data_IF_675484905199
#
_entry.id   IF_675484905199
#
_cell.length_a   1.000
_cell.length_b   1.000
_cell.length_c   1.000
_cell.angle_alpha   90.00
_cell.angle_beta   90.00
_cell.angle_gamma   90.00
#
_symmetry.space_group_name_H-M   'P 1'
#
loop_
_entity.id
_entity.type
_entity.pdbx_description
1 polymer ?
#
# COMPACT_ATOMS: atom_id res chain seq x y z
N UNK A 1 -76.58 -9.56 11.88
CA UNK A 1 -74.60 -9.50 11.65
C UNK A 1 -73.88 -10.98 11.55
N UNK A 2 -73.33 -10.66 10.35
CA UNK A 2 -72.93 -9.31 9.19
C UNK A 2 -72.04 -9.81 8.23
N UNK A 3 -72.29 -10.26 7.37
CA UNK A 3 -71.45 -10.69 6.31
C UNK A 3 -70.92 -9.75 4.98
N UNK A 4 -69.87 -9.16 5.07
CA UNK A 4 -69.58 -9.02 3.48
C UNK A 4 -67.94 -9.56 3.22
N UNK A 5 -67.74 -10.10 1.71
CA UNK A 5 -67.80 -9.89 0.82
C UNK A 5 -66.34 -10.05 0.46
N UNK A 6 -65.60 -10.70 -0.35
CA UNK A 6 -64.12 -10.37 -1.28
C UNK A 6 -64.36 -8.68 -2.08
N UNK A 7 -63.14 -8.69 -2.20
CA UNK A 7 -62.60 -7.86 -2.98
C UNK A 7 -61.29 -7.87 -3.65
N UNK A 8 -61.66 -8.24 -5.09
CA UNK A 8 -60.34 -8.23 -6.01
C UNK A 8 -59.79 -7.34 -7.07
N UNK A 9 -58.35 -7.64 -7.55
CA UNK A 9 -57.81 -7.21 -8.41
C UNK A 9 -57.48 -5.72 -8.57
N UNK A 10 -56.25 -5.46 -8.52
CA UNK A 10 -56.14 -5.02 -10.11
C UNK A 10 -55.12 -3.49 -10.25
N UNK A 11 -53.84 -3.59 -9.34
CA UNK A 11 -52.12 -2.64 -9.51
C UNK A 11 -51.69 -3.36 -11.19
N UNK A 12 -52.24 -1.84 -11.64
CA UNK A 12 -51.14 -1.95 -13.42
C UNK A 12 -50.08 -1.58 -13.22
N UNK A 13 -49.25 -2.98 -13.88
CA UNK A 13 -47.82 -1.98 -14.10
C UNK A 13 -47.79 -1.57 -15.19
N UNK A 14 -47.20 -0.14 -14.79
CA UNK A 14 -46.85 1.08 -15.65
C UNK A 14 -45.24 0.58 -16.10
N UNK A 15 -45.24 -0.47 -17.60
CA UNK A 15 -43.72 -0.35 -17.94
C UNK A 15 -43.45 0.99 -18.69
N UNK A 16 -42.19 1.60 -18.33
CA UNK A 16 -41.60 2.77 -19.18
C UNK A 16 -40.59 2.28 -19.55
N UNK A 17 -40.99 2.49 -20.80
CA UNK A 17 -40.13 1.86 -22.39
C UNK A 17 -38.96 3.13 -22.37
N UNK A 18 -37.60 3.59 -21.72
CA UNK A 18 -36.75 4.08 -22.16
C UNK A 18 -36.61 4.11 -23.42
N UNK A 19 -36.29 4.80 -24.39
CA UNK A 19 -35.81 4.93 -25.72
C UNK A 19 -34.49 5.09 -25.77
N UNK A 20 -33.53 4.26 -26.19
CA UNK A 20 -32.14 4.87 -26.65
C UNK A 20 -31.72 5.45 -27.63
N UNK A 21 -31.24 6.51 -27.65
CA UNK A 21 -30.86 7.39 -28.87
C UNK A 21 -29.90 6.58 -29.49
N UNK A 22 -30.40 6.42 -30.93
CA UNK A 22 -29.48 5.76 -32.27
C UNK A 22 -28.24 6.71 -32.32
N UNK A 23 -27.17 6.36 -31.81
CA UNK A 23 -25.83 6.68 -32.00
C UNK A 23 -25.57 6.62 -33.55
N UNK A 24 -25.83 7.53 -34.51
CA UNK A 24 -24.73 7.69 -35.96
C UNK A 24 -23.86 7.38 -36.03
N UNK A 25 -23.08 6.44 -35.96
CA UNK A 25 -21.34 6.22 -36.34
C UNK A 25 -21.08 6.77 -37.54
N UNK A 26 -20.40 8.31 -37.24
CA UNK A 26 -19.58 8.92 -38.53
C UNK A 26 -18.92 7.84 -39.36
N UNK A 27 -18.71 7.59 -40.50
CA UNK A 27 -17.96 6.50 -41.49
C UNK A 27 -16.56 7.19 -41.72
N UNK A 28 -16.27 8.64 -41.07
CA UNK A 28 -15.38 9.48 -41.86
C UNK A 28 -13.53 8.76 -40.35
N UNK A 29 -14.10 8.22 -39.67
CA UNK A 29 -13.07 8.39 -38.65
C UNK A 29 -12.75 6.21 -38.24
N UNK A 30 -12.21 5.83 -39.42
CA UNK A 30 -11.67 4.45 -39.49
C UNK A 30 -10.26 4.66 -38.33
N UNK A 31 -9.85 4.26 -37.83
CA UNK A 31 -8.18 4.32 -37.38
C UNK A 31 -7.04 3.83 -38.16
N UNK A 32 -5.94 4.54 -38.73
CA UNK A 32 -5.24 4.06 -40.20
C UNK A 32 -4.99 2.93 -39.39
N UNK A 33 -4.12 2.31 -39.95
CA UNK A 33 -3.73 0.81 -39.42
C UNK A 33 -2.20 1.48 -38.97
N UNK A 34 -1.91 0.37 -38.13
CA UNK A 34 -0.79 0.99 -37.10
C UNK A 34 0.38 0.67 -38.08
N UNK A 35 1.89 1.06 -38.00
CA UNK A 35 2.76 0.96 -39.29
C UNK A 35 3.64 -0.59 -38.68
N UNK A 36 3.67 -1.18 -39.17
CA UNK A 36 4.18 -2.77 -38.84
C UNK A 36 5.47 -2.49 -37.95
N UNK A 37 5.73 -3.65 -37.11
CA UNK A 37 6.75 -3.40 -36.38
C UNK A 37 8.49 -3.11 -37.19
N UNK A 38 9.45 -3.04 -37.18
CA UNK A 38 10.51 -2.78 -37.59
C UNK A 38 11.52 -4.16 -37.07
N UNK A 39 12.16 -4.44 -37.89
CA UNK A 39 12.47 -5.79 -37.82
C UNK A 39 13.97 -5.66 -36.36
N UNK A 40 13.67 -6.58 -36.23
CA UNK A 40 14.80 -6.76 -34.59
C UNK A 40 16.43 -6.39 -35.05
N UNK A 41 17.12 -6.00 -34.06
CA UNK A 41 18.93 -5.16 -34.46
C UNK A 41 19.51 -7.00 -34.60
N UNK A 42 20.65 -6.86 -35.31
CA UNK A 42 21.20 -8.16 -35.53
C UNK A 42 22.03 -7.97 -34.47
N UNK A 43 22.45 -9.30 -33.94
CA UNK A 43 23.83 -9.75 -32.67
C UNK A 43 24.81 -9.10 -32.62
N UNK A 44 25.34 -8.34 -31.93
CA UNK A 44 26.81 -8.00 -31.76
C UNK A 44 27.51 -9.15 -31.96
N UNK A 45 28.73 -9.39 -32.21
CA UNK A 45 29.60 -10.05 -32.10
C UNK A 45 30.65 -10.41 -31.08
N UNK A 46 30.42 -11.54 -30.46
CA UNK A 46 30.65 -12.18 -29.34
C UNK A 46 32.31 -11.62 -29.07
N UNK A 47 33.13 -10.36 -28.62
CA UNK A 47 34.47 -10.03 -27.92
C UNK A 47 35.16 -11.09 -27.31
N UNK A 48 36.20 -11.53 -28.03
CA UNK A 48 37.00 -12.83 -27.57
C UNK A 48 37.26 -12.50 -25.79
N UNK A 49 37.56 -13.54 -25.09
CA UNK A 49 38.21 -13.75 -24.14
C UNK A 49 39.31 -13.72 -24.26
N UNK A 50 39.86 -12.49 -23.50
CA UNK A 50 41.31 -12.07 -23.14
C UNK A 50 41.89 -13.03 -21.29
N UNK A 51 42.64 -14.01 -21.90
CA UNK A 51 43.13 -14.55 -20.77
C UNK A 51 43.78 -13.42 -19.43
N UNK A 52 44.33 -14.09 -17.90
CA UNK A 52 44.62 -13.42 -16.93
C UNK A 52 45.99 -12.60 -17.08
N UNK A 53 45.58 -11.12 -17.09
CA UNK A 53 47.09 -10.30 -16.97
C UNK A 53 47.38 -10.07 -15.74
N UNK A 54 48.89 -10.32 -15.98
CA UNK A 54 49.40 -10.48 -14.25
C UNK A 54 49.54 -8.57 -13.30
N UNK A 55 49.03 -8.69 -12.17
CA UNK A 55 49.26 -7.68 -11.11
C UNK A 55 50.17 -6.98 -10.87
N UNK A 56 49.89 -5.23 -11.63
CA UNK A 56 51.48 -4.43 -11.11
C UNK A 56 51.21 -4.60 -9.28
N UNK A 57 52.79 -4.40 -8.92
CA UNK A 57 52.35 -4.36 -7.20
C UNK A 57 52.24 -2.76 -7.45
N UNK A 58 51.96 -2.10 -6.12
CA UNK A 58 51.93 -1.06 -5.94
C UNK A 58 51.32 0.15 -6.20
N UNK A 59 49.81 0.35 -5.55
CA UNK A 59 49.41 1.42 -5.22
C UNK A 59 49.06 1.58 -3.64
N UNK A 60 48.86 2.26 -3.23
CA UNK A 60 48.11 3.22 -1.82
C UNK A 60 46.89 2.90 -1.69
N UNK A 61 45.92 2.27 -0.95
CA UNK A 61 44.68 2.70 -0.91
C UNK A 61 44.21 4.26 -0.56
N UNK A 62 43.86 4.86 -1.87
CA UNK A 62 42.86 6.20 -1.80
C UNK A 62 41.52 5.78 -1.77
N UNK A 63 40.92 6.49 -0.85
CA UNK A 63 40.20 6.58 -0.23
C UNK A 63 39.06 6.31 -1.92
N UNK A 64 38.42 5.43 -1.84
CA UNK A 64 37.05 5.52 -2.77
C UNK A 64 35.96 6.63 -1.83
N UNK A 65 36.54 7.85 -2.04
CA UNK A 65 35.81 8.69 -1.83
C UNK A 65 34.08 8.43 -2.45
N UNK A 66 33.34 8.23 -1.77
CA UNK A 66 31.86 7.48 -2.51
C UNK A 66 31.39 9.03 -2.59
N UNK A 67 31.31 9.53 -3.63
CA UNK A 67 30.71 10.72 -4.10
C UNK A 67 29.27 11.08 -3.68
N UNK A 68 29.45 11.29 -2.33
CA UNK A 68 27.83 11.25 -1.84
C UNK A 68 27.11 12.58 -2.69
N UNK A 69 26.16 12.79 -3.51
CA UNK A 69 25.42 13.40 -4.39
C UNK A 69 25.09 14.66 -3.23
N UNK A 70 25.57 15.72 -3.42
CA UNK A 70 25.07 16.85 -2.41
C UNK A 70 23.36 16.94 -2.60
N UNK A 71 23.10 16.29 -2.94
CA UNK A 71 21.39 16.11 -3.53
C UNK A 71 20.62 16.08 -1.67
N UNK A 72 20.00 17.16 -1.43
CA UNK A 72 19.35 17.01 -0.10
C UNK A 72 17.91 15.83 -1.04
N UNK A 73 17.39 14.86 -0.20
CA UNK A 73 16.30 14.52 -0.70
C UNK A 73 14.99 14.54 1.04
N UNK A 74 14.08 14.95 0.57
CA UNK A 74 12.66 14.83 1.29
C UNK A 74 12.20 13.76 1.27
N UNK A 75 11.27 12.64 1.86
CA UNK A 75 10.47 12.50 2.16
C UNK A 75 8.73 12.58 2.67
N UNK A 76 7.98 12.61 2.46
CA UNK A 76 6.62 12.43 3.16
C UNK A 76 5.54 11.39 2.76
N UNK A 77 4.49 10.30 3.87
CA UNK A 77 3.94 9.39 3.14
C UNK A 77 2.75 10.11 3.96
N UNK A 78 1.93 9.55 3.53
CA UNK A 78 0.40 9.87 3.84
C UNK A 78 -0.68 8.56 3.53
N UNK A 79 -1.35 8.25 4.77
CA UNK A 79 -2.51 7.33 4.18
C UNK A 79 -3.83 8.41 4.38
N UNK A 80 -4.46 8.63 3.58
CA UNK A 80 -5.73 8.84 2.99
C UNK A 80 -6.66 8.00 2.71
N UNK A 81 -8.38 8.61 3.35
CA UNK A 81 -9.80 7.89 2.72
C UNK A 81 -10.37 8.58 2.55
N UNK A 82 -10.73 8.38 1.29
CA UNK A 82 -12.26 9.21 0.72
C UNK A 82 -13.27 8.35 0.39
N UNK A 83 -14.43 9.28 1.41
CA UNK A 83 -15.63 8.48 0.98
C UNK A 83 -16.47 7.97 -0.70
N UNK A 84 -17.36 7.04 -0.26
CA UNK A 84 -17.50 6.31 -1.72
C UNK A 84 -17.96 7.22 -2.72
N UNK A 85 -18.48 8.57 -2.75
CA UNK A 85 -18.93 9.54 -3.67
C UNK A 85 -17.39 9.92 -4.05
N UNK A 86 -16.51 9.84 -3.99
CA UNK A 86 -14.86 10.14 -4.30
C UNK A 86 -14.54 9.37 -5.19
N UNK A 87 -13.85 9.65 -6.30
CA UNK A 87 -13.56 8.99 -7.54
C UNK A 87 -11.71 8.47 -7.01
N UNK A 88 -11.69 7.65 -7.65
CA UNK A 88 -10.03 7.25 -7.68
C UNK A 88 -9.11 8.20 -7.79
N UNK A 89 -9.15 8.76 -9.09
CA UNK A 89 -8.15 9.28 -9.74
C UNK A 89 -8.46 11.03 -8.65
N UNK A 90 -9.53 11.32 -8.48
CA UNK A 90 -9.96 12.46 -7.49
C UNK A 90 -9.18 11.83 -5.81
N UNK A 91 -9.20 11.06 -5.57
CA UNK A 91 -8.59 10.55 -4.04
C UNK A 91 -7.41 10.47 -4.13
N UNK A 92 -6.15 10.18 -5.22
CA UNK A 92 -5.29 10.04 -5.36
C UNK A 92 -5.10 11.62 -5.63
N UNK A 93 -5.53 12.54 -6.24
CA UNK A 93 -5.08 13.95 -6.33
C UNK A 93 -5.12 14.79 -5.39
N UNK A 94 -6.60 14.31 -4.29
CA UNK A 94 -6.51 15.35 -2.70
C UNK A 94 -5.55 14.38 -2.05
N UNK A 95 -4.70 13.12 -2.13
CA UNK A 95 -4.12 12.54 -1.22
C UNK A 95 -2.27 13.16 -1.53
N UNK A 96 -2.64 13.15 -3.01
CA UNK A 96 -1.25 13.92 -3.38
C UNK A 96 -0.93 15.14 -2.65
N UNK A 97 -2.28 16.00 -2.45
CA UNK A 97 -2.20 17.49 -2.73
C UNK A 97 -1.63 17.82 -0.50
N UNK A 98 -2.60 16.61 0.05
CA UNK A 98 -2.11 16.46 1.04
C UNK A 98 -0.73 16.37 1.52
N UNK A 99 -0.21 15.09 0.98
CA UNK A 99 1.14 14.88 1.55
C UNK A 99 2.02 15.78 0.99
N UNK A 100 1.79 16.40 -0.18
CA UNK A 100 2.91 17.72 -0.66
C UNK A 100 3.08 18.79 0.19
N UNK A 101 1.82 19.29 0.74
CA UNK A 101 2.05 20.32 1.99
C UNK A 101 2.81 19.87 2.84
N UNK A 102 2.72 18.16 3.53
CA UNK A 102 3.53 17.52 4.56
C UNK A 102 4.63 17.31 4.37
N UNK A 103 5.23 17.24 2.87
CA UNK A 103 6.55 17.15 2.41
C UNK A 103 7.35 18.95 2.14
N UNK A 104 6.50 19.86 2.06
CA UNK A 104 7.03 21.18 2.16
C UNK A 104 6.84 21.75 3.30
N UNK A 105 6.60 21.20 4.72
CA UNK A 105 6.61 21.28 6.24
C UNK A 105 7.53 20.92 6.44
N UNK A 106 8.24 19.46 6.04
CA UNK A 106 9.14 18.89 6.46
C UNK A 106 10.49 19.56 6.09
N UNK A 107 10.25 19.87 4.86
CA UNK A 107 11.62 20.25 4.19
C UNK A 107 11.81 22.00 4.70
N UNK A 108 10.87 22.49 4.78
CA UNK A 108 11.01 24.12 5.20
C UNK A 108 11.89 23.87 6.70
N UNK A 109 11.16 22.99 7.81
CA UNK A 109 11.81 22.71 9.19
C UNK A 109 13.18 22.22 8.97
N UNK A 110 13.47 21.33 8.02
CA UNK A 110 14.72 20.78 7.82
C UNK A 110 15.51 21.87 7.61
N UNK A 111 15.21 22.84 6.14
CA UNK A 111 15.74 24.06 5.74
C UNK A 111 16.64 25.06 6.37
N UNK A 112 15.28 25.60 7.86
CA UNK A 112 15.29 26.11 8.65
C UNK A 112 16.81 26.21 9.46
N UNK A 113 16.98 24.91 9.68
CA UNK A 113 18.25 24.55 10.01
C UNK A 113 19.85 24.84 9.78
N UNK A 114 19.47 25.08 8.35
CA UNK A 114 20.23 25.59 7.61
C UNK A 114 21.13 26.89 7.81
N UNK A 115 22.17 27.22 7.97
CA UNK A 115 23.27 28.17 8.30
C UNK A 115 23.00 29.50 7.42
N UNK A 116 22.64 29.24 6.11
CA UNK A 116 22.61 30.46 5.11
C UNK A 116 21.59 30.42 5.09
N UNK A 117 20.12 29.66 5.43
CA UNK A 117 18.68 30.27 5.62
C UNK A 117 18.83 30.86 6.77
N UNK A 118 19.00 30.40 7.87
CA UNK A 118 18.53 30.55 8.92
C UNK A 118 19.42 32.28 9.45
N UNK A 119 20.49 33.17 8.88
CA UNK A 119 20.53 33.96 8.53
C UNK A 119 20.19 34.98 7.97
N UNK A 120 19.12 34.82 7.37
CA UNK A 120 18.09 35.61 6.52
C UNK A 120 16.43 36.03 7.53
N UNK A 121 16.79 35.23 8.57
CA UNK A 121 14.96 35.29 9.35
C UNK A 121 14.28 35.13 8.44
N UNK A 122 13.92 34.46 7.86
CA UNK A 122 12.47 33.81 6.60
C UNK A 122 11.26 33.72 7.85
N UNK A 123 10.45 34.40 7.55
CA UNK A 123 8.73 34.17 8.03
C UNK A 123 8.84 32.27 7.64
N UNK A 124 8.10 32.05 8.89
CA UNK A 124 7.82 30.39 8.58
C UNK A 124 6.91 30.41 7.10
N UNK A 125 6.12 31.47 6.74
CA UNK A 125 5.36 31.54 4.86
C UNK A 125 6.43 31.69 3.98
N UNK A 126 7.57 32.50 4.33
CA UNK A 126 8.86 32.30 3.03
C UNK A 126 9.47 31.56 3.20
N UNK A 127 9.43 30.74 4.02
CA UNK A 127 10.81 29.29 4.24
C UNK A 127 10.06 28.30 3.70
N UNK A 128 8.31 28.39 3.81
CA UNK A 128 7.67 27.47 2.94
C UNK A 128 7.80 27.72 1.49
N UNK A 129 7.54 28.84 1.17
CA UNK A 129 7.21 29.15 0.01
C UNK A 129 8.79 28.76 -0.92
N UNK A 130 10.33 28.93 -0.38
CA UNK A 130 11.25 29.11 -0.22
C UNK A 130 11.50 27.52 -1.07
N UNK A 131 10.86 26.58 0.58
CA UNK A 131 10.97 24.89 0.24
C UNK A 131 10.16 24.85 -1.13
N UNK A 132 9.26 24.91 -1.22
CA UNK A 132 8.28 24.43 -2.49
C UNK A 132 8.73 24.80 -3.82
N UNK A 133 9.33 26.35 -3.88
CA UNK A 133 10.40 26.75 -5.06
C UNK A 133 11.62 25.91 -5.26
N UNK A 134 12.54 25.09 -4.60
CA UNK A 134 13.42 24.41 -4.29
C UNK A 134 13.46 23.50 -5.22
N UNK A 135 12.14 22.44 -4.72
CA UNK A 135 12.17 21.14 -4.65
C UNK A 135 11.78 20.68 -5.84
N UNK A 136 11.85 19.35 -6.10
CA UNK A 136 11.70 18.53 -7.19
C UNK A 136 10.67 17.59 -6.38
N UNK A 137 9.46 17.48 -6.95
CA UNK A 137 8.66 16.42 -6.11
C UNK A 137 8.22 15.58 -7.39
N UNK A 138 8.73 14.17 -6.92
CA UNK A 138 8.32 12.66 -7.37
C UNK A 138 7.67 11.88 -6.52
N UNK A 139 7.10 11.12 -7.19
CA UNK A 139 5.94 10.04 -6.38
C UNK A 139 6.81 8.53 -6.01
N UNK A 140 7.17 8.20 -5.27
CA UNK A 140 8.13 7.43 -4.87
C UNK A 140 7.47 5.55 -4.17
N UNK A 141 6.50 6.09 -3.72
CA UNK A 141 5.52 5.19 -3.89
C UNK A 141 4.11 5.12 -3.16
N UNK A 142 3.24 4.54 -4.21
CA UNK A 142 1.67 4.46 -4.36
C UNK A 142 0.74 3.72 -4.16
N UNK A 143 -0.25 3.63 -3.35
CA UNK A 143 -0.64 1.85 -3.21
C UNK A 143 -2.05 2.79 -3.21
N UNK A 144 -3.10 1.90 -3.82
CA UNK A 144 -4.79 2.37 -4.05
C UNK A 144 -4.82 1.53 -3.74
N UNK A 145 -6.11 1.43 -2.98
CA UNK A 145 -7.06 0.45 -2.57
C UNK A 145 -8.69 0.79 -2.97
N UNK A 146 -10.09 0.62 -3.84
CA UNK A 146 -11.05 0.93 -3.60
C UNK A 146 -11.30 -0.57 -2.16
N UNK A 147 -12.12 0.00 -1.98
CA UNK A 147 -13.32 -0.29 -0.84
C UNK A 147 -14.70 -0.12 -0.89
N UNK A 148 -15.71 -0.98 -0.45
CA UNK A 148 -16.93 -0.74 -0.09
C UNK A 148 -17.25 0.75 0.26
N UNK A 149 -16.61 1.01 1.02
CA UNK A 149 -16.73 2.48 1.54
C UNK A 149 -16.04 3.56 1.40
N UNK A 150 -15.60 3.46 0.41
CA UNK A 150 -14.64 4.70 -0.50
C UNK A 150 -13.38 4.00 -0.81
N UNK A 151 -12.25 4.70 -1.08
CA UNK A 151 -11.03 4.90 -1.74
C UNK A 151 -9.94 4.87 0.00
N UNK A 152 -9.08 4.04 -0.38
CA UNK A 152 -7.92 4.22 0.69
C UNK A 152 -6.78 4.48 0.12
N UNK A 153 -5.55 5.32 0.10
CA UNK A 153 -4.71 6.01 -0.44
C UNK A 153 -3.23 5.81 -0.08
N UNK A 154 -2.54 5.48 -0.02
CA UNK A 154 -0.96 5.15 0.62
C UNK A 154 0.11 5.89 0.05
N UNK A 155 0.63 7.03 0.03
CA UNK A 155 1.24 7.90 -1.14
C UNK A 155 2.42 8.25 -0.65
N UNK A 156 3.84 8.03 -0.89
CA UNK A 156 4.67 8.57 -0.18
C UNK A 156 5.95 9.41 -2.02
N UNK A 157 5.54 10.80 -1.54
CA UNK A 157 6.41 11.59 -2.06
C UNK A 157 7.68 11.93 -1.73
N UNK A 158 8.65 11.95 -2.87
CA UNK A 158 10.06 12.29 -2.76
C UNK A 158 10.63 13.88 -3.32
N UNK A 159 10.96 14.10 -2.40
CA UNK A 159 11.41 15.69 -3.16
C UNK A 159 13.07 15.44 -3.19
N UNK A 160 13.36 16.17 -4.24
CA UNK A 160 14.95 16.48 -4.57
C UNK A 160 15.19 18.10 -4.44
N UNK A 161 16.25 18.58 -3.80
CA UNK A 161 16.87 20.02 -3.93
C UNK A 161 18.26 19.75 -4.54
N UNK A 162 18.22 19.74 -5.52
CA UNK A 162 19.79 20.23 -6.31
C UNK A 162 21.08 20.82 -5.72
N UNK A 163 21.71 20.09 -5.41
CA UNK A 163 22.80 20.44 -4.30
C UNK A 163 23.56 22.24 -4.98
N UNK A 164 23.56 21.71 -5.92
CA UNK A 164 24.62 23.14 -6.18
C UNK A 164 23.82 24.26 -6.66
N UNK A 165 22.62 24.68 -5.84
CA UNK A 165 21.63 25.58 -5.97
C UNK A 165 21.16 26.60 -4.93
N UNK A 166 21.39 25.86 -3.68
CA UNK A 166 20.92 26.38 -2.44
C UNK A 166 21.07 27.74 -2.16
N UNK A 167 22.38 27.98 -1.94
CA UNK A 167 22.52 29.47 -1.70
C UNK A 167 22.15 30.37 -3.11
N UNK A 168 22.39 30.09 -3.69
CA UNK A 168 22.06 30.82 -5.20
C UNK A 168 20.65 30.65 -5.08
N UNK A 169 19.49 30.27 -4.75
CA UNK A 169 18.41 30.36 -5.19
C UNK A 169 17.98 31.14 -4.14
N UNK A 170 18.31 31.01 -2.91
CA UNK A 170 18.09 31.56 -1.52
C UNK A 170 18.55 33.11 -1.71
N UNK A 171 19.48 33.62 -2.57
CA UNK A 171 20.07 34.85 -2.79
C UNK A 171 18.90 35.70 -3.93
N UNK A 172 18.48 34.78 -5.14
CA UNK A 172 17.26 34.80 -5.51
C UNK A 172 16.11 35.04 -4.87
N UNK A 173 15.96 34.71 -4.31
CA UNK A 173 14.46 34.45 -3.59
C UNK A 173 14.66 35.77 -2.51
N UNK A 174 15.68 36.21 -1.78
CA UNK A 174 16.00 37.23 -0.75
C UNK A 174 15.79 38.21 -1.62
N UNK A 175 16.49 38.55 -2.85
CA UNK A 175 16.70 40.01 -3.35
C UNK A 175 15.56 40.47 -4.31
N UNK A 176 14.83 39.35 -5.45
CA UNK A 176 14.11 39.38 -6.15
C UNK A 176 12.42 39.28 -5.53
N UNK A 177 11.78 40.39 -5.43
CA UNK A 177 10.47 40.53 -4.83
C UNK A 177 9.33 40.36 -5.44
N UNK A 178 9.70 39.76 -6.86
CA UNK A 178 8.78 39.33 -7.90
C UNK A 178 8.57 37.92 -7.83
N UNK A 179 9.83 37.19 -7.68
CA UNK A 179 10.23 35.52 -7.33
C UNK A 179 9.66 35.35 -6.48
N UNK A 180 10.12 36.04 -4.96
CA UNK A 180 9.42 35.45 -3.73
C UNK A 180 8.21 35.91 -3.91
N UNK A 181 7.03 36.91 -4.58
CA UNK A 181 5.49 37.35 -4.70
C UNK A 181 5.32 35.83 -5.38
N UNK A 182 5.73 35.51 -6.31
CA UNK A 182 4.94 34.24 -7.03
C UNK A 182 5.07 32.96 -6.25
N UNK A 183 6.65 32.58 -5.83
CA UNK A 183 6.52 31.93 -4.60
C UNK A 183 5.45 31.48 -3.62
N UNK A 184 5.19 32.61 -2.91
CA UNK A 184 4.09 32.55 -2.17
C UNK A 184 2.87 32.46 -2.18
N UNK A 185 2.34 32.87 -3.74
CA UNK A 185 1.38 32.64 -4.62
C UNK A 185 1.19 31.20 -4.57
N UNK A 186 1.89 30.75 -5.34
CA UNK A 186 1.99 29.59 -5.93
C UNK A 186 1.73 28.37 -4.43
N UNK A 187 2.74 28.48 -3.03
CA UNK A 187 2.01 28.34 -2.27
C UNK A 187 1.09 28.03 -1.29
N UNK A 188 0.96 29.30 -1.43
CA UNK A 188 -0.61 29.30 -1.07
C UNK A 188 -1.97 28.85 -1.73
N UNK A 189 -1.45 28.76 -3.29
CA UNK A 189 -2.63 27.94 -3.39
C UNK A 189 -2.40 26.40 -3.38
N UNK A 190 -1.32 25.93 -3.09
CA UNK A 190 -1.15 24.19 -2.63
C UNK A 190 -1.46 24.52 -1.15
N UNK A 191 -1.61 25.70 -0.71
CA UNK A 191 -2.09 24.90 0.80
C UNK A 191 -3.67 25.48 0.70
N UNK A 192 -4.00 25.90 0.21
CA UNK A 192 -5.84 25.75 0.22
C UNK A 192 -6.18 24.05 -1.01
N UNK A 193 -5.18 23.88 -1.67
CA UNK A 193 -5.49 22.32 -2.39
C UNK A 193 -5.25 21.33 -1.03
N UNK A 194 -4.62 21.36 0.02
CA UNK A 194 -4.37 20.35 0.92
C UNK A 194 -5.12 20.31 2.04
N UNK A 195 -5.79 21.67 2.18
CA UNK A 195 -6.86 22.17 3.16
C UNK A 195 -8.32 21.65 2.63
N UNK A 196 -8.57 21.42 0.88
CA UNK A 196 -9.79 20.84 0.78
C UNK A 196 -9.58 19.32 0.89
N UNK A 197 -8.26 18.67 0.46
CA UNK A 197 -7.94 17.35 0.46
C UNK A 197 -8.05 17.13 1.94
N UNK A 198 -7.49 18.03 2.95
CA UNK A 198 -8.05 16.96 4.39
C UNK A 198 -9.05 17.40 5.11
N UNK A 199 -10.27 18.01 4.50
CA UNK A 199 -11.48 18.47 4.49
C UNK A 199 -12.43 17.26 4.14
N UNK A 200 -11.71 17.04 2.53
CA UNK A 200 -12.62 15.51 2.27
C UNK A 200 -12.44 14.27 2.73
N UNK A 201 -11.15 14.21 3.84
CA UNK A 201 -10.39 13.11 3.86
C UNK A 201 -11.46 12.12 5.00
N UNK A 202 -12.12 10.87 5.21
CA UNK A 202 -12.35 10.56 6.40
C UNK A 202 -11.27 10.02 7.26
N UNK A 203 -11.40 10.68 8.22
CA UNK A 203 -10.30 10.12 9.49
C UNK A 203 -10.26 8.65 9.64
N UNK A 204 -8.83 8.32 10.04
CA UNK A 204 -8.39 6.69 10.08
C UNK A 204 -9.20 5.55 9.55
N UNK A 205 -10.11 6.19 8.11
CA UNK A 205 -10.40 4.88 7.52
C UNK A 205 -8.91 4.43 6.79
N UNK A 206 -8.19 5.44 6.04
CA UNK A 206 -7.08 4.23 5.57
C UNK A 206 -6.28 3.65 6.21
N UNK A 207 -6.37 4.22 7.78
CA UNK A 207 -5.12 3.46 8.39
C UNK A 207 -5.47 2.20 9.10
N UNK A 208 -7.04 2.04 9.02
CA UNK A 208 -8.24 0.92 9.43
C UNK A 208 -7.84 -0.26 8.27
N UNK A 209 -7.86 0.18 6.64
CA UNK A 209 -8.01 -0.63 5.59
C UNK A 209 -6.26 -1.22 5.27
N UNK A 210 -5.32 0.13 5.80
CA UNK A 210 -3.97 -0.79 5.09
C UNK A 210 -3.77 -1.55 6.57
N UNK A 211 -3.60 -1.19 7.89
CA UNK A 211 -4.00 -2.12 9.07
C UNK A 211 -4.46 -3.34 8.65
N UNK A 212 -5.64 -3.52 8.31
CA UNK A 212 -6.57 -5.23 8.04
C UNK A 212 -6.07 -5.43 6.93
N UNK A 213 -5.76 -5.30 6.03
CA UNK A 213 -4.98 -6.20 5.10
C UNK A 213 -3.15 -6.56 5.27
N UNK A 214 -2.91 -5.42 6.16
CA UNK A 214 -1.38 -5.82 6.86
C UNK A 214 -1.46 -7.45 7.90
N UNK A 215 -2.78 -7.43 8.28
CA UNK A 215 -3.06 -8.72 9.48
C UNK A 215 -3.17 -9.73 8.12
N UNK A 216 -4.33 -9.35 8.10
CA UNK A 216 -4.78 -10.47 6.45
C UNK A 216 -3.35 -11.23 5.51
N UNK A 217 -2.51 -9.96 5.69
CA UNK A 217 -1.52 -11.01 4.42
C UNK A 217 -0.10 -11.59 5.28
N UNK A 218 0.24 -11.05 6.63
CA UNK A 218 0.25 -11.95 7.46
C UNK A 218 0.00 -13.01 8.33
N UNK A 219 -1.50 -13.44 8.15
CA UNK A 219 -2.25 -14.03 8.56
C UNK A 219 -1.80 -15.52 7.76
N UNK A 220 -1.77 -15.17 6.68
CA UNK A 220 -1.91 -15.93 4.88
C UNK A 220 -0.56 -16.41 4.97
N UNK A 221 0.48 -15.85 5.11
CA UNK A 221 1.97 -16.15 5.23
C UNK A 221 2.29 -17.13 6.46
N UNK A 222 1.70 -16.95 7.65
CA UNK A 222 1.54 -17.92 8.75
C UNK A 222 1.24 -18.93 8.28
N UNK A 223 -0.03 -19.38 7.69
CA UNK A 223 -0.75 -20.57 7.61
C UNK A 223 0.11 -21.22 6.88
N UNK A 224 0.80 -20.22 5.21
CA UNK A 224 1.21 -20.86 4.18
C UNK A 224 2.87 -22.02 5.24
N UNK A 225 3.33 -20.68 6.14
CA UNK A 225 4.15 -21.65 6.46
C UNK A 225 4.54 -22.92 7.49
N UNK A 226 3.43 -22.72 8.40
CA UNK A 226 2.94 -24.15 8.64
C UNK A 226 2.70 -24.89 8.12
N UNK A 227 1.85 -24.94 7.42
CA UNK A 227 0.87 -26.36 6.60
C UNK A 227 2.75 -26.20 5.56
N UNK A 228 4.04 -26.20 5.73
CA UNK A 228 5.16 -26.12 5.10
C UNK A 228 5.90 -27.10 5.66
N UNK A 229 5.86 -26.82 6.91
CA UNK A 229 6.51 -26.72 8.21
C UNK A 229 6.34 -27.36 9.74
N UNK A 230 4.97 -27.30 9.84
CA UNK A 230 4.17 -28.20 10.50
C UNK A 230 3.89 -29.67 10.18
N UNK A 231 4.76 -30.91 10.81
CA UNK A 231 4.56 -32.35 10.57
C UNK A 231 3.89 -33.10 11.59
N UNK A 232 3.11 -33.91 11.37
CA UNK A 232 2.54 -34.90 12.14
C UNK A 232 3.56 -35.29 13.20
N UNK A 233 3.09 -35.83 14.64
CA UNK A 233 3.91 -36.20 15.69
C UNK A 233 4.80 -34.68 16.04
N UNK A 234 5.20 -34.03 15.73
CA UNK A 234 5.40 -32.87 16.58
C UNK A 234 4.88 -31.99 18.04
N UNK A 235 5.24 -32.17 18.77
CA UNK A 235 4.61 -31.71 20.25
C UNK A 235 4.24 -30.34 20.10
N UNK A 236 3.27 -30.00 20.87
CA UNK A 236 2.77 -28.69 21.39
C UNK A 236 4.17 -27.60 21.63
N UNK A 237 5.19 -28.05 21.99
CA UNK A 237 6.46 -27.16 22.24
C UNK A 237 6.92 -26.81 21.40
N UNK A 238 7.20 -28.12 20.34
CA UNK A 238 8.04 -27.64 19.35
C UNK A 238 7.15 -26.52 17.87
N UNK A 239 6.09 -26.75 18.15
CA UNK A 239 5.04 -26.34 17.04
C UNK A 239 5.29 -24.69 17.48
N UNK A 240 5.10 -24.59 19.06
CA UNK A 240 5.56 -22.83 19.36
C UNK A 240 6.66 -22.71 19.54
N UNK A 241 7.64 -23.28 19.50
CA UNK A 241 9.32 -22.88 19.09
C UNK A 241 9.26 -22.36 18.07
N UNK A 242 8.40 -22.97 16.60
CA UNK A 242 8.47 -22.68 15.69
C UNK A 242 7.63 -21.35 14.99
N UNK A 243 6.47 -21.22 15.80
CA UNK A 243 5.12 -20.47 15.55
C UNK A 243 5.04 -19.45 16.52
N UNK A 244 5.55 -19.50 17.69
CA UNK A 244 5.35 -18.58 18.68
C UNK A 244 4.05 -19.32 19.53
N UNK A 245 3.53 -18.36 20.06
CA UNK A 245 1.88 -18.68 21.29
C UNK A 245 0.75 -18.20 20.21
N UNK A 246 -0.12 -19.38 20.43
CA UNK A 246 -1.15 -19.71 19.69
C UNK A 246 -2.17 -18.11 20.11
N UNK A 247 -2.88 -17.69 19.50
CA UNK A 247 -3.52 -16.51 19.62
C UNK A 247 -5.00 -17.41 19.85
N UNK A 248 -5.47 -19.00 19.81
CA UNK A 248 -6.56 -18.78 20.69
C UNK A 248 -6.20 -20.26 20.73
N UNK A 249 -6.58 -21.07 21.80
CA UNK A 249 -6.89 -22.27 21.84
C UNK A 249 -8.04 -22.68 22.33
N UNK A 250 -8.44 -23.91 21.89
CA UNK A 250 -9.38 -24.81 22.37
C UNK A 250 -9.26 -26.31 22.79
N UNK A 251 -9.57 -26.83 23.58
CA UNK A 251 -10.06 -27.89 24.49
C UNK A 251 -11.14 -29.45 23.70
N UNK A 252 -11.00 -30.23 23.54
CA UNK A 252 -12.24 -31.24 23.85
C UNK A 252 -11.37 -32.46 24.26
N UNK A 253 -12.54 -33.34 24.67
CA UNK A 253 -12.43 -34.99 24.82
C UNK A 253 -13.44 -35.38 23.88
N UNK A 254 -12.62 -36.68 23.28
CA UNK A 254 -13.72 -37.28 22.37
C UNK A 254 -13.39 -39.31 22.80
N UNK A 255 -14.38 -39.24 23.26
CA UNK A 255 -13.90 -40.80 24.02
C UNK A 255 -12.62 -40.88 24.66
N UNK A 256 -11.48 -41.52 24.21
CA UNK A 256 -10.58 -41.87 25.42
C UNK A 256 -9.47 -40.76 24.67
N UNK A 257 -9.46 -40.00 23.26
CA UNK A 257 -8.62 -39.32 23.11
C UNK A 257 -8.63 -37.56 23.19
N UNK A 258 -7.41 -36.61 23.73
CA UNK A 258 -7.44 -35.21 24.08
C UNK A 258 -7.64 -34.93 22.96
N UNK A 259 -8.28 -33.74 22.32
CA UNK A 259 -8.00 -32.75 21.22
C UNK A 259 -7.58 -31.42 22.07
N UNK A 260 -6.50 -30.67 21.30
CA UNK A 260 -6.21 -29.51 21.62
C UNK A 260 -6.09 -28.89 20.14
N UNK A 261 -6.63 -27.85 20.12
CA UNK A 261 -6.61 -26.92 18.65
C UNK A 261 -6.39 -25.99 18.86
N UNK A 262 -5.18 -25.25 18.75
CA UNK A 262 -4.34 -23.91 18.38
C UNK A 262 -3.97 -23.19 16.91
N UNK A 263 -4.64 -21.95 17.68
CA UNK A 263 -5.29 -21.06 16.26
C UNK A 263 -3.72 -20.15 16.27
N UNK A 264 -3.06 -20.14 15.04
CA UNK A 264 -2.18 -19.26 14.43
C UNK A 264 -2.90 -18.15 13.05
N UNK A 265 -4.13 -17.59 13.58
CA UNK A 265 -4.55 -16.88 12.47
C UNK A 265 -5.57 -17.83 11.36
N UNK A 266 -5.32 -17.84 10.24
CA UNK A 266 -6.16 -18.52 9.08
C UNK A 266 -5.87 -20.02 9.37
N UNK A 267 -5.00 -21.11 10.05
CA UNK A 267 -4.64 -21.97 10.66
C UNK A 267 -4.71 -22.67 11.79
N UNK A 268 -5.56 -23.65 11.95
CA UNK A 268 -5.44 -24.12 13.28
C UNK A 268 -5.08 -25.29 13.14
N UNK A 269 -3.37 -25.60 14.41
CA UNK A 269 -2.83 -27.08 14.58
C UNK A 269 -3.50 -27.83 15.41
N UNK A 270 -4.18 -28.87 15.23
CA UNK A 270 -4.91 -29.72 15.98
C UNK A 270 -4.00 -30.98 16.12
N UNK A 271 -3.83 -31.11 17.54
CA UNK A 271 -2.97 -31.77 18.65
C UNK A 271 -4.06 -33.23 18.84
N UNK A 272 -3.88 -34.34 18.76
CA UNK A 272 -4.52 -35.51 19.25
C UNK A 272 -3.73 -35.90 20.42
N UNK A 273 -3.80 -36.19 21.34
CA UNK A 273 -2.88 -36.97 22.90
C UNK A 273 -1.47 -35.79 22.76
N UNK A 274 -1.56 -34.67 22.80
CA UNK A 274 -0.20 -33.74 22.75
C UNK A 274 0.65 -33.33 21.77
N UNK A 275 0.24 -34.31 20.46
CA UNK A 275 1.06 -34.49 18.93
C UNK A 275 0.43 -33.80 18.29
N UNK A 276 0.61 -33.15 16.80
CA UNK A 276 0.25 -33.14 16.26
C UNK A 276 0.12 -33.93 15.31
N UNK A 277 -1.65 -33.80 15.12
CA UNK A 277 -2.59 -34.78 14.36
C UNK A 277 -3.05 -34.30 12.84
N UNK A 278 -3.34 -32.85 12.73
CA UNK A 278 -3.84 -32.57 11.18
C UNK A 278 -3.78 -31.02 11.35
N UNK A 279 -4.06 -30.20 10.08
CA UNK A 279 -4.04 -29.20 10.09
C UNK A 279 -5.25 -28.68 9.44
N UNK A 280 -6.30 -27.78 9.99
CA UNK A 280 -7.43 -27.20 9.78
C UNK A 280 -7.26 -25.85 9.46
N UNK A 281 -8.18 -25.13 8.38
CA UNK A 281 -8.47 -23.23 8.12
C UNK A 281 -9.13 -23.06 8.61
N UNK A 282 -10.17 -23.87 8.92
CA UNK A 282 -11.12 -23.96 10.13
C UNK A 282 -11.69 -24.95 10.98
N UNK A 283 -12.26 -24.48 11.95
CA UNK A 283 -13.47 -25.31 13.16
C UNK A 283 -14.91 -25.73 12.95
N UNK A 284 -15.08 -26.50 12.54
CA UNK A 284 -16.99 -26.55 12.59
C UNK A 284 -16.83 -27.47 13.13
N UNK A 285 -18.08 -27.42 13.90
CA UNK A 285 -18.54 -28.18 14.88
C UNK A 285 -19.30 -29.53 14.14
N UNK A 286 -19.15 -30.77 14.88
CA UNK A 286 -19.50 -32.04 14.43
C UNK A 286 -20.12 -32.52 15.40
N UNK A 287 -21.34 -32.97 15.04
CA UNK A 287 -22.48 -33.43 16.14
C UNK A 287 -22.66 -34.71 16.41
N UNK A 288 -21.28 -35.71 15.87
CA UNK A 288 -20.83 -37.34 16.36
C UNK A 288 -19.71 -36.89 17.32
N UNK A 289 -19.15 -35.79 17.71
CA UNK A 289 -17.72 -34.93 18.73
C UNK A 289 -18.04 -34.88 18.79
N UNK A 290 -19.51 -33.58 19.38
CA UNK A 290 -20.05 -32.90 19.91
C UNK A 290 -18.95 -31.42 20.47
N UNK A 291 -18.26 -31.76 19.42
CA UNK A 291 -16.95 -30.35 19.42
C UNK A 291 -16.75 -30.00 18.24
N UNK A 292 -16.01 -28.74 17.61
CA UNK A 292 -15.25 -27.96 16.81
C UNK A 292 -13.97 -28.67 16.35
N UNK A 293 -13.22 -29.27 17.63
CA UNK A 293 -12.12 -29.02 17.83
C UNK A 293 -12.03 -31.05 17.30
N UNK A 294 -11.12 -31.25 16.41
CA UNK A 294 -11.34 -32.44 15.69
C UNK A 294 -10.44 -32.66 14.40
N UNK A 295 -10.21 -33.47 13.86
CA UNK A 295 -9.65 -33.64 12.88
C UNK A 295 -10.94 -33.79 11.41
N UNK A 296 -11.72 -33.95 11.92
CA UNK A 296 -13.15 -34.15 10.84
C UNK A 296 -13.11 -32.87 9.74
N UNK A 297 -13.60 -33.44 8.56
CA UNK A 297 -14.15 -32.11 7.59
C UNK A 297 -12.95 -31.93 6.35
N UNK A 298 -13.23 -30.82 5.51
CA UNK A 298 -12.66 -30.23 4.33
C UNK A 298 -11.22 -29.99 5.20
N UNK A 299 -10.37 -30.48 4.39
CA UNK A 299 -8.79 -30.42 4.64
C UNK A 299 -8.08 -29.22 3.79
N UNK A 300 -7.06 -28.55 4.40
CA UNK A 300 -6.54 -28.12 3.71
C UNK A 300 -4.69 -29.06 3.61
N UNK A 301 -4.29 -29.83 4.33
CA UNK A 301 -3.61 -31.16 4.72
C UNK A 301 -3.87 -32.18 5.81
N UNK A 302 -4.50 -33.48 5.06
CA UNK A 302 -4.21 -35.06 6.34
C UNK A 302 -2.93 -34.80 5.89
N UNK A 303 -1.94 -34.54 6.78
CA UNK A 303 -0.49 -35.15 7.22
C UNK A 303 -0.80 -36.36 7.78
N UNK A 304 -0.76 -37.56 6.92
CA UNK A 304 -0.85 -38.77 6.94
C UNK A 304 0.60 -39.13 7.49
N UNK A 305 0.75 -39.80 8.43
CA UNK A 305 2.17 -40.74 9.45
C UNK A 305 1.82 -42.19 8.87
N UNK A 306 3.37 -42.30 7.33
CA UNK A 306 3.73 -43.47 7.41
C UNK A 306 4.30 -44.38 8.45
#
# INVERSE_FOLDING_TARGET
>A
MGRVCLAFAGLVAAWLLVAAPAVAVDPANLPEPLPAPAPAPAPEPEAAQAGPRATPPGRAPGDVRRHVSDARVFSATSTCFYGPSIERGQARHLCVNQTRGKLIDTAASNLAADPGVARLRLSHRDLRAFADSLMRVSVADEEIRPVPDGTAVRLTLRAETPAEALESHLAAFAADGKLRAAALAETAKRDRLAAEARMAAVPFGADREFAAKGMENRMREDASFAARRVVPGMSMSQVKELMGDPAALKQAVIGPESYVCAGYGRIWVVFRDGLVSCLRTRLDYVDRYATDCHCAGNYTTILKND
#
